data_IF_395556315126
#
_entry.id   IF_395556315126
#
_cell.length_a   1.000
_cell.length_b   1.000
_cell.length_c   1.000
_cell.angle_alpha   90.00
_cell.angle_beta   90.00
_cell.angle_gamma   90.00
#
_symmetry.space_group_name_H-M   'P 1'
#
loop_
_entity.id
_entity.type
_entity.pdbx_description
1 polymer ?
#
# COMPACT_ATOMS: atom_id res chain seq x y z
N UNK A 1 14.92 18.68 -7.17
CA UNK A 1 13.94 18.32 -8.09
C UNK A 1 14.73 17.36 -8.81
N UNK A 2 13.82 16.12 -9.30
CA UNK A 2 14.52 14.74 -9.76
C UNK A 2 13.55 16.11 -11.56
N UNK A 3 14.78 15.18 -12.32
CA UNK A 3 14.59 15.36 -14.21
C UNK A 3 13.24 14.71 -14.32
N UNK A 4 12.45 14.79 -15.47
CA UNK A 4 11.55 14.12 -16.08
C UNK A 4 12.14 12.83 -16.53
N UNK A 5 13.34 12.36 -16.89
CA UNK A 5 14.33 10.85 -17.08
C UNK A 5 13.89 10.46 -15.51
N UNK A 6 14.83 10.88 -14.78
CA UNK A 6 15.10 10.50 -13.11
C UNK A 6 13.57 10.19 -12.86
N UNK A 7 12.60 10.85 -12.54
CA UNK A 7 11.30 10.45 -12.13
C UNK A 7 10.59 9.21 -13.12
N UNK A 8 10.71 9.08 -14.46
CA UNK A 8 10.26 8.20 -15.04
C UNK A 8 10.71 6.78 -14.94
N UNK A 9 12.71 7.24 -14.75
CA UNK A 9 12.92 5.27 -14.33
C UNK A 9 13.11 5.12 -12.68
N UNK A 10 12.53 6.00 -12.09
CA UNK A 10 12.32 5.95 -10.39
C UNK A 10 11.05 5.16 -10.27
N UNK A 11 10.02 5.32 -10.69
CA UNK A 11 8.82 4.79 -11.41
C UNK A 11 8.85 3.75 -12.05
N UNK A 12 9.27 3.62 -13.03
CA UNK A 12 9.52 1.91 -13.32
C UNK A 12 10.21 1.63 -12.65
N UNK A 13 11.45 1.29 -12.20
CA UNK A 13 12.08 0.75 -10.91
C UNK A 13 11.10 0.14 -10.21
N UNK A 14 10.37 1.18 -9.28
CA UNK A 14 9.27 0.92 -8.08
C UNK A 14 8.56 0.10 -8.45
N UNK A 15 7.59 0.33 -10.06
CA UNK A 15 6.42 -1.16 -10.43
C UNK A 15 7.23 -2.12 -10.76
N UNK A 16 8.27 -2.16 -11.15
CA UNK A 16 9.30 -3.92 -11.51
C UNK A 16 8.96 -4.42 -10.41
N UNK A 17 10.10 -3.92 -9.25
CA UNK A 17 10.31 -4.57 -8.20
C UNK A 17 8.75 -4.74 -7.28
N UNK A 18 7.81 -3.94 -7.32
CA UNK A 18 6.40 -4.26 -6.93
C UNK A 18 5.61 -5.35 -7.53
N UNK A 19 5.67 -5.74 -9.02
CA UNK A 19 5.31 -6.32 -9.87
C UNK A 19 6.06 -7.91 -9.95
N UNK A 20 7.29 -7.74 -9.81
CA UNK A 20 8.04 -9.30 -10.01
C UNK A 20 8.84 -9.43 -8.39
N UNK A 21 9.04 -8.77 -7.61
CA UNK A 21 9.55 -8.64 -6.50
C UNK A 21 11.31 -8.15 -7.16
N UNK A 22 11.72 -8.42 -8.11
CA UNK A 22 13.01 -8.57 -8.46
C UNK A 22 13.10 -6.99 -9.58
N UNK A 23 14.39 -6.72 -9.13
CA UNK A 23 14.66 -5.16 -9.68
C UNK A 23 15.04 -5.23 -10.89
N UNK A 24 14.68 -4.81 -12.26
CA UNK A 24 14.35 -4.22 -13.54
C UNK A 24 16.07 -4.69 -13.99
N UNK A 25 16.44 -5.14 -15.01
CA UNK A 25 17.46 -4.82 -15.81
C UNK A 25 17.89 -4.13 -16.42
N UNK A 26 19.10 -3.31 -16.35
CA UNK A 26 19.87 -2.32 -17.50
C UNK A 26 19.05 -2.11 -18.61
N UNK A 27 18.86 -3.70 -19.30
CA UNK A 27 18.60 -3.32 -20.74
C UNK A 27 16.97 -3.26 -20.69
N UNK A 28 16.27 -3.27 -19.66
CA UNK A 28 14.64 -3.00 -19.29
C UNK A 28 14.39 -1.90 -18.80
N UNK A 29 15.10 -1.16 -17.81
CA UNK A 29 15.28 0.28 -17.89
C UNK A 29 15.77 1.06 -19.35
N UNK A 30 16.91 0.42 -19.89
CA UNK A 30 17.01 1.14 -21.29
C UNK A 30 15.63 0.95 -21.77
N UNK A 31 14.99 0.48 -22.33
CA UNK A 31 13.71 0.05 -23.52
C UNK A 31 12.54 1.10 -22.61
N UNK A 32 12.51 0.37 -21.21
CA UNK A 32 11.56 1.29 -20.80
C UNK A 32 11.15 3.04 -20.79
N UNK A 33 12.13 3.44 -21.36
CA UNK A 33 13.03 5.00 -21.41
C UNK A 33 13.18 5.03 -22.82
N UNK A 34 13.03 4.52 -23.60
CA UNK A 34 13.81 4.24 -25.04
C UNK A 34 15.25 5.27 -25.04
N UNK A 35 15.83 4.65 -24.12
CA UNK A 35 17.28 5.49 -24.42
C UNK A 35 18.49 4.57 -25.35
N UNK A 36 19.22 5.23 -26.38
CA UNK A 36 19.85 4.07 -26.88
C UNK A 36 20.94 3.48 -26.53
N UNK A 37 21.59 4.10 -25.27
CA UNK A 37 22.89 2.86 -24.74
C UNK A 37 22.57 2.50 -22.65
N UNK A 38 22.92 1.57 -22.47
CA UNK A 38 22.92 1.47 -20.83
C UNK A 38 24.05 2.22 -20.10
N UNK A 39 24.95 2.92 -20.34
CA UNK A 39 25.57 3.87 -19.55
C UNK A 39 24.76 5.59 -19.35
N UNK A 40 23.58 5.73 -20.48
CA UNK A 40 22.87 6.46 -19.82
C UNK A 40 21.45 6.26 -18.47
N UNK A 41 21.70 4.96 -18.47
CA UNK A 41 20.80 4.69 -17.53
C UNK A 41 21.78 4.25 -16.00
N UNK A 42 23.01 3.66 -16.35
CA UNK A 42 24.06 4.10 -15.34
C UNK A 42 24.11 5.87 -14.83
N UNK A 43 24.43 6.30 -15.55
CA UNK A 43 23.82 7.93 -14.60
C UNK A 43 22.88 9.08 -14.08
N UNK A 44 21.98 7.89 -14.57
CA UNK A 44 20.66 8.33 -14.12
C UNK A 44 19.91 7.19 -13.02
N UNK A 45 20.62 6.21 -12.54
CA UNK A 45 21.05 5.59 -11.58
C UNK A 45 21.51 6.13 -10.64
N UNK A 46 22.68 6.50 -10.60
CA UNK A 46 24.05 7.23 -9.25
C UNK A 46 23.17 8.39 -9.38
N UNK A 47 22.89 9.35 -9.88
CA UNK A 47 22.04 10.56 -9.60
C UNK A 47 20.56 10.27 -8.89
N UNK A 48 20.16 8.98 -9.24
CA UNK A 48 19.10 9.11 -8.28
C UNK A 48 19.88 8.22 -7.00
N UNK A 49 20.88 7.55 -6.54
CA UNK A 49 21.64 7.04 -5.49
C UNK A 49 21.67 8.20 -4.58
N UNK A 50 22.62 8.92 -5.62
CA UNK A 50 23.36 10.47 -4.62
C UNK A 50 22.12 11.07 -4.01
N UNK A 51 20.94 11.32 -4.78
CA UNK A 51 20.14 11.39 -3.95
C UNK A 51 19.49 11.34 -2.90
N UNK A 52 19.29 10.11 -2.90
CA UNK A 52 18.59 9.12 -1.95
C UNK A 52 17.74 8.53 -2.12
N UNK A 53 17.17 8.22 -3.67
CA UNK A 53 16.17 8.10 -3.64
C UNK A 53 15.99 6.37 -4.27
N UNK A 54 17.04 6.01 -4.52
CA UNK A 54 17.62 4.61 -4.61
C UNK A 54 18.79 4.04 -3.84
N UNK A 55 18.84 2.51 -3.27
CA UNK A 55 20.49 2.38 -2.74
C UNK A 55 20.59 0.95 -3.58
N UNK A 56 21.69 1.06 -3.79
CA UNK A 56 22.00 -0.36 -4.22
C UNK A 56 22.26 -1.25 -3.41
N UNK A 57 22.23 -2.86 -3.13
CA UNK A 57 22.32 -3.77 -1.94
C UNK A 57 23.69 -4.41 -2.60
N UNK A 58 24.40 -4.45 -1.67
CA UNK A 58 25.58 -5.05 -1.77
C UNK A 58 25.97 -6.72 -1.90
N UNK A 59 26.58 -7.01 -2.49
CA UNK A 59 26.63 -8.84 -2.90
C UNK A 59 25.15 -9.44 -3.41
N UNK A 60 24.02 -8.72 -3.72
CA UNK A 60 23.11 -9.07 -4.72
C UNK A 60 22.93 -8.55 -6.26
N UNK A 61 23.94 -9.65 -7.03
CA UNK A 61 23.69 -8.83 -8.60
C UNK A 61 21.95 -8.07 -9.27
N UNK A 62 21.98 -7.41 -9.63
CA UNK A 62 20.78 -6.01 -9.71
C UNK A 62 19.89 -5.70 -8.51
N UNK A 63 20.76 -5.65 -7.47
CA UNK A 63 19.56 -5.30 -6.31
C UNK A 63 19.72 -3.63 -6.16
N UNK A 64 18.78 -3.27 -6.49
CA UNK A 64 17.74 -1.71 -6.23
C UNK A 64 17.29 -1.75 -5.30
N UNK A 65 17.26 -0.83 -4.26
CA UNK A 65 15.85 -1.10 -3.89
C UNK A 65 16.01 0.79 -3.73
N UNK A 66 14.25 0.82 -3.22
CA UNK A 66 14.07 1.99 -3.59
C UNK A 66 13.51 2.98 -2.58
N UNK A 67 14.02 3.74 -1.56
CA UNK A 67 13.85 4.09 -0.76
C UNK A 67 13.21 5.38 -0.74
N UNK A 68 12.84 6.31 -1.65
CA UNK A 68 11.98 7.25 -1.34
C UNK A 68 11.37 7.30 -2.51
N UNK A 69 9.96 7.90 -3.19
CA UNK A 69 9.35 8.52 -4.06
C UNK A 69 9.24 9.78 -3.82
N UNK A 70 9.44 10.49 -5.19
CA UNK A 70 9.03 12.17 -5.78
C UNK A 70 7.75 12.62 -4.99
N UNK A 71 7.77 13.34 -4.43
CA UNK A 71 6.44 14.17 -3.69
C UNK A 71 5.40 14.13 -4.54
N UNK A 72 6.12 14.36 -6.39
CA UNK A 72 4.55 14.22 -7.14
C UNK A 72 4.43 13.09 -7.53
N UNK A 73 4.28 11.91 -7.18
CA UNK A 73 3.99 10.62 -7.82
C UNK A 73 2.20 10.48 -7.28
N UNK A 74 1.50 10.29 -7.70
CA UNK A 74 -0.12 10.24 -7.69
C UNK A 74 -0.16 8.80 -7.16
N UNK A 75 -1.22 9.25 -5.95
CA UNK A 75 -1.83 7.62 -5.69
C UNK A 75 -2.33 6.92 -6.00
N UNK A 76 -2.49 6.99 -7.62
CA UNK A 76 -3.36 6.19 -8.29
C UNK A 76 -2.05 5.43 -8.89
N UNK A 77 -0.52 5.53 -9.11
CA UNK A 77 0.51 4.81 -9.36
C UNK A 77 0.98 4.14 -7.75
N UNK A 78 0.36 4.70 -6.92
CA UNK A 78 0.75 4.10 -5.41
C UNK A 78 -0.54 2.79 -5.37
N UNK A 79 -1.65 2.88 -5.50
CA UNK A 79 -2.54 1.45 -5.76
C UNK A 79 -3.10 0.90 -6.29
N UNK A 80 -3.03 1.61 -7.44
CA UNK A 80 -3.25 0.53 -8.64
C UNK A 80 -2.36 -0.13 -9.47
N UNK A 81 -1.37 -0.51 -8.60
CA UNK A 81 -0.08 -1.24 -9.33
C UNK A 81 0.02 -2.56 -7.86
N UNK A 82 -0.62 -2.09 -6.82
CA UNK A 82 -0.83 -3.23 -6.10
C UNK A 82 -1.30 -4.54 -6.60
N UNK A 83 -0.59 -5.30 -7.06
CA UNK A 83 -1.34 -6.70 -7.29
C UNK A 83 0.13 -7.92 -6.61
N UNK A 84 -0.76 -8.17 -5.38
CA UNK A 84 -0.04 -9.19 -4.25
C UNK A 84 0.66 -10.37 -5.51
N UNK A 85 1.98 -10.40 -5.68
CA UNK A 85 1.89 -11.84 -6.65
C UNK A 85 3.05 -12.43 -5.89
N UNK A 86 2.63 -13.45 -5.76
CA UNK A 86 2.64 -14.69 -4.54
C UNK A 86 4.20 -15.06 -5.40
N UNK A 87 5.08 -15.20 -4.68
CA UNK A 87 6.57 -15.55 -5.30
C UNK A 87 6.42 -17.05 -5.22
N UNK A 88 6.23 -17.85 -6.13
CA UNK A 88 6.69 -19.14 -6.02
C UNK A 88 7.94 -19.77 -5.90
N UNK A 89 8.69 -19.35 -4.86
CA UNK A 89 9.80 -20.37 -4.26
C UNK A 89 9.61 -21.81 -4.02
N UNK A 90 10.34 -22.36 -5.12
CA UNK A 90 10.13 -24.37 -5.40
C UNK A 90 10.89 -24.47 -4.20
N UNK A 91 10.45 -25.35 -3.33
CA UNK A 91 10.59 -26.54 -2.35
C UNK A 91 9.66 -27.41 -2.03
N UNK A 92 9.35 -28.52 -2.71
CA UNK A 92 8.20 -29.22 -2.54
C UNK A 92 8.18 -29.89 -1.27
N UNK A 93 7.13 -29.50 -0.70
CA UNK A 93 6.60 -30.11 0.82
C UNK A 93 5.68 -29.67 0.79
N UNK A 94 4.67 -30.97 1.19
CA UNK A 94 2.84 -30.48 1.92
C UNK A 94 2.91 -29.65 2.67
N UNK A 95 2.25 -28.97 2.14
CA UNK A 95 2.37 -27.66 2.86
C UNK A 95 0.17 -27.54 2.46
N UNK A 96 -0.42 -26.86 3.82
CA UNK A 96 -1.36 -26.66 4.09
C UNK A 96 -1.34 -25.31 3.69
N UNK A 97 -1.82 -25.15 2.37
CA UNK A 97 -1.98 -23.70 1.90
C UNK A 97 -2.62 -22.15 3.18
N UNK A 98 -1.45 -22.51 3.92
CA UNK A 98 -1.91 -20.82 5.24
C UNK A 98 -1.38 -19.77 3.71
N UNK A 99 -2.51 -19.22 3.57
CA UNK A 99 -2.37 -17.58 2.43
C UNK A 99 -2.57 -17.11 3.22
N UNK A 100 -0.97 -16.64 3.79
CA UNK A 100 -0.52 -15.41 4.59
C UNK A 100 -0.97 -14.00 3.83
N UNK A 101 -1.65 -12.91 4.40
CA UNK A 101 -1.75 -11.43 3.75
C UNK A 101 -0.27 -10.73 4.21
N UNK A 102 0.11 -9.67 3.33
CA UNK A 102 0.88 -8.68 4.38
C UNK A 102 0.33 -7.78 4.80
N UNK A 103 1.37 -7.51 6.02
CA UNK A 103 0.26 -6.04 6.83
C UNK A 103 1.36 -5.01 6.15
N UNK A 104 0.32 -3.97 5.56
CA UNK A 104 1.26 -3.21 4.85
C UNK A 104 0.85 -1.86 5.77
N UNK A 105 1.98 -1.43 6.79
CA UNK A 105 2.34 -0.50 7.40
C UNK A 105 0.57 -0.09 8.38
N UNK A 106 1.27 0.95 9.18
CA UNK A 106 -0.22 1.76 9.90
C UNK A 106 -1.24 2.95 9.41
N UNK A 107 -2.32 2.62 9.92
CA UNK A 107 -3.48 3.44 9.60
C UNK A 107 -3.78 3.69 10.89
N UNK A 108 -3.85 5.58 10.73
CA UNK A 108 -4.25 6.13 11.75
C UNK A 108 -4.85 7.44 11.48
N UNK A 109 -6.26 8.25 12.17
CA UNK A 109 -6.28 10.06 11.43
C UNK A 109 -5.30 10.73 10.91
N UNK A 110 -5.39 11.33 9.71
CA UNK A 110 -4.46 11.85 9.37
C UNK A 110 -2.87 11.62 8.43
N UNK A 111 -3.01 10.09 8.81
CA UNK A 111 -1.84 9.06 7.90
C UNK A 111 -1.49 9.49 6.75
N UNK A 112 -0.49 10.37 6.56
CA UNK A 112 0.10 10.42 4.45
C UNK A 112 0.19 8.73 4.27
N UNK A 113 -0.16 8.47 2.85
CA UNK A 113 0.34 7.33 2.47
C UNK A 113 1.10 6.75 2.25
N UNK A 114 2.46 7.49 2.24
CA UNK A 114 3.58 7.01 2.60
C UNK A 114 4.18 5.76 3.79
N UNK A 115 3.28 6.62 4.39
CA UNK A 115 3.80 5.80 5.87
C UNK A 115 2.79 4.12 6.02
N UNK A 116 1.94 3.98 4.84
CA UNK A 116 1.34 2.61 4.81
C UNK A 116 2.09 1.70 3.66
N UNK A 117 3.41 1.93 3.24
CA UNK A 117 3.93 1.31 2.67
C UNK A 117 4.94 0.04 2.41
N UNK A 118 5.29 0.09 4.40
CA UNK A 118 6.23 -0.56 4.19
C UNK A 118 5.74 -2.20 4.80
N UNK A 119 6.08 -3.28 4.33
CA UNK A 119 5.94 -4.53 4.70
C UNK A 119 6.51 -4.34 6.45
N UNK A 120 5.44 -4.88 7.19
CA UNK A 120 6.03 -4.57 8.49
C UNK A 120 5.22 -6.35 9.20
N UNK A 121 4.69 -6.65 8.63
CA UNK A 121 4.37 -7.88 9.28
C UNK A 121 3.70 -9.05 8.49
N UNK A 122 3.03 -10.43 8.82
CA UNK A 122 2.08 -11.35 7.47
C UNK A 122 0.95 -12.34 8.88
N UNK A 123 0.05 -12.24 8.33
CA UNK A 123 -0.77 -12.40 9.26
C UNK A 123 -1.42 -13.87 8.53
N UNK A 124 -1.74 -14.95 9.05
CA UNK A 124 -2.48 -15.73 8.44
C UNK A 124 -3.73 -15.39 7.91
N UNK A 125 -4.23 -15.21 6.50
CA UNK A 125 -5.58 -15.27 6.37
C UNK A 125 -6.69 -16.41 7.00
N UNK A 126 -7.98 -16.22 7.60
CA UNK A 126 -8.78 -17.50 7.75
C UNK A 126 -9.20 -17.89 6.46
N UNK A 127 -9.36 -19.61 6.82
CA UNK A 127 -10.06 -19.98 5.60
C UNK A 127 -11.38 -19.47 4.77
N UNK A 128 -12.32 -19.34 5.33
CA UNK A 128 -13.64 -18.24 4.97
C UNK A 128 -13.47 -17.74 4.13
N UNK A 129 -12.17 -16.11 4.45
CA UNK A 129 -11.68 -15.55 3.03
C UNK A 129 -10.91 -15.35 2.11
N UNK A 130 -10.31 -16.68 1.69
CA UNK A 130 -9.04 -16.86 1.13
C UNK A 130 -9.73 -17.01 -0.01
N UNK A 131 -10.83 -17.60 -0.44
CA UNK A 131 -11.64 -17.56 -1.98
C UNK A 131 -12.42 -16.69 -2.16
N UNK A 132 -12.46 -15.17 -1.24
CA UNK A 132 -13.48 -14.10 -1.20
C UNK A 132 -12.51 -12.27 -1.72
N UNK A 133 -11.63 -12.76 -2.94
CA UNK A 133 -10.70 -11.56 -3.19
C UNK A 133 -9.51 -11.38 -2.71
N UNK A 134 -9.31 -10.21 -2.77
CA UNK A 134 -7.99 -9.67 -2.76
C UNK A 134 -8.02 -9.21 -0.81
N UNK A 135 -6.97 -9.37 -0.35
CA UNK A 135 -6.98 -8.93 1.11
C UNK A 135 -5.80 -8.54 1.80
N UNK A 136 -5.73 -7.70 2.35
CA UNK A 136 -4.30 -6.57 2.92
C UNK A 136 -4.82 -6.63 4.46
N UNK A 137 -3.58 -6.48 5.37
CA UNK A 137 -3.44 -6.06 6.77
C UNK A 137 -3.10 -4.75 6.82
N UNK A 138 -3.86 -4.00 8.06
CA UNK A 138 -3.07 -2.74 8.40
C UNK A 138 -3.15 -2.46 9.72
N UNK A 139 -1.74 -2.04 9.96
CA UNK A 139 -1.79 -1.91 11.95
C UNK A 139 -2.80 -0.69 11.99
N UNK A 140 -3.43 -0.75 13.17
CA UNK A 140 -4.32 0.40 13.52
C UNK A 140 -3.14 1.53 14.09
N UNK A 141 -3.51 2.59 14.55
CA UNK A 141 -3.08 3.46 14.92
C UNK A 141 -3.77 4.72 15.63
N UNK A 142 -4.23 4.23 17.37
CA UNK A 142 -4.98 5.71 17.80
C UNK A 142 -5.89 5.37 18.25
N UNK A 143 -6.91 5.71 18.53
CA UNK A 143 -8.18 4.94 19.28
C UNK A 143 -9.52 5.47 18.93
N UNK A 144 -9.63 5.92 17.33
CA UNK A 144 -10.95 6.99 16.70
C UNK A 144 -11.60 5.72 16.05
N UNK A 145 -11.41 4.40 16.58
CA UNK A 145 -12.85 3.64 16.10
C UNK A 145 -12.80 1.96 17.52
N UNK A 146 -12.68 2.74 18.93
CA UNK A 146 -12.27 1.76 20.25
C UNK A 146 -13.82 1.70 20.46
N UNK A 147 -14.46 2.44 19.94
CA UNK A 147 -16.22 1.82 20.68
C UNK A 147 -17.11 0.69 20.06
N UNK A 148 -15.88 0.28 18.18
CA UNK A 148 -15.85 -0.63 17.35
C UNK A 148 -15.43 -2.00 18.07
N UNK A 149 -14.52 -1.63 19.36
CA UNK A 149 -13.76 -2.38 19.29
C UNK A 149 -12.60 -2.70 18.74
N UNK A 150 -12.30 -1.79 18.19
CA UNK A 150 -10.81 -1.60 17.27
C UNK A 150 -9.69 -0.50 18.35
N UNK A 151 -8.87 -1.29 18.86
CA UNK A 151 -7.87 -0.56 19.48
C UNK A 151 -6.57 -0.27 18.69
N UNK A 152 -5.46 0.73 19.27
CA UNK A 152 -3.99 1.11 19.15
C UNK A 152 -3.57 -0.25 18.96
N UNK A 153 -2.73 -0.73 18.12
CA UNK A 153 -2.11 -1.70 17.80
C UNK A 153 -2.32 -3.06 17.21
N UNK A 154 -4.11 -3.18 16.63
CA UNK A 154 -4.92 -3.52 16.21
C UNK A 154 -4.22 -3.83 15.29
N UNK A 155 -4.37 -5.56 14.33
CA UNK A 155 -3.87 -5.48 13.06
C UNK A 155 -5.48 -5.53 12.16
N UNK A 156 -5.76 -4.99 11.19
CA UNK A 156 -7.43 -4.81 10.72
C UNK A 156 -7.29 -5.75 9.30
N UNK A 157 -8.36 -6.52 9.05
CA UNK A 157 -7.96 -7.32 7.51
C UNK A 157 -9.07 -6.78 6.92
N UNK A 158 -8.51 -5.86 5.61
CA UNK A 158 -8.88 -5.55 4.95
C UNK A 158 -9.43 -6.17 3.34
N UNK A 159 -10.54 -6.19 3.40
CA UNK A 159 -10.86 -6.94 1.54
C UNK A 159 -10.93 -5.78 0.58
N UNK A 160 -10.29 -5.33 -0.55
CA UNK A 160 -10.02 -4.62 -1.63
C UNK A 160 -11.24 -4.82 -1.89
N UNK A 161 -11.89 -3.04 -2.11
CA UNK A 161 -12.91 -2.93 -3.03
C UNK A 161 -13.02 -1.61 -2.69
N UNK A 162 -13.97 -1.29 -4.30
CA UNK A 162 -14.53 0.15 -4.31
C UNK A 162 -15.49 0.66 -4.44
N UNK A 163 -16.30 0.14 -3.20
CA UNK A 163 -17.08 0.44 -2.80
C UNK A 163 -17.83 -0.16 -1.57
N UNK A 164 -18.66 0.40 -0.65
CA UNK A 164 -18.90 -0.47 0.41
C UNK A 164 -20.44 0.13 0.89
N UNK A 165 -21.23 -0.43 1.76
CA UNK A 165 -22.55 -0.45 1.95
C UNK A 165 -22.57 0.87 3.35
N UNK A 166 -23.16 1.68 3.33
CA UNK A 166 -23.68 3.02 4.77
C UNK A 166 -23.95 2.04 5.88
N UNK A 167 -23.25 2.13 6.44
CA UNK A 167 -22.85 1.42 8.03
C UNK A 167 -21.70 0.62 7.81
N UNK A 168 -21.37 0.16 6.79
CA UNK A 168 -19.53 -0.54 7.06
C UNK A 168 -18.43 0.20 7.41
N UNK A 169 -17.58 -0.30 8.07
CA UNK A 169 -16.13 0.24 8.16
C UNK A 169 -15.11 -0.12 7.00
N UNK A 170 -14.71 0.87 6.78
CA UNK A 170 -13.73 0.95 5.52
C UNK A 170 -12.29 1.72 5.95
N UNK A 171 -11.49 1.45 4.64
CA UNK A 171 -10.34 2.52 4.66
C UNK A 171 -10.74 3.12 3.58
N UNK A 172 -10.48 4.12 3.61
CA UNK A 172 -10.56 5.20 2.62
C UNK A 172 -9.54 6.04 2.51
N UNK A 173 -9.18 7.19 1.39
CA UNK A 173 -8.55 8.15 1.02
C UNK A 173 -9.24 9.43 0.59
N UNK A 174 -8.75 10.50 1.48
CA UNK A 174 -9.41 11.46 1.57
C UNK A 174 -8.54 12.15 0.40
N UNK A 175 -9.06 12.95 -0.92
CA UNK A 175 -8.19 13.90 -1.47
C UNK A 175 -6.95 13.26 -1.98
N UNK A 176 -7.06 11.80 -2.18
CA UNK A 176 -5.99 11.15 -2.61
C UNK A 176 -4.80 11.07 -1.53
N UNK A 177 -4.52 11.64 -0.49
CA UNK A 177 -3.32 11.81 0.42
C UNK A 177 -3.59 11.44 1.40
N UNK A 178 -5.08 11.33 2.75
CA UNK A 178 -4.94 11.19 3.99
C UNK A 178 -5.77 9.75 3.88
N UNK A 179 -5.50 8.77 4.44
CA UNK A 179 -6.14 7.59 4.37
C UNK A 179 -6.82 7.36 6.28
N UNK A 180 -7.83 6.90 5.91
CA UNK A 180 -8.31 6.55 7.67
C UNK A 180 -9.16 5.55 7.43
N UNK A 181 -9.53 5.19 8.77
CA UNK A 181 -10.29 3.58 9.23
C UNK A 181 -11.70 4.27 9.28
N UNK A 182 -12.60 4.49 9.19
CA UNK A 182 -13.97 4.41 9.29
C UNK A 182 -15.22 4.07 8.63
N UNK A 183 -16.10 4.73 9.99
CA UNK A 183 -17.82 3.76 9.35
C UNK A 183 -17.96 4.55 8.41
N UNK A 184 -18.84 4.31 7.12
CA UNK A 184 -19.36 5.03 5.87
C UNK A 184 -20.60 5.36 6.28
N UNK A 185 -20.76 6.32 5.85
CA UNK A 185 -22.09 6.38 6.18
C UNK A 185 -22.75 7.49 4.76
N UNK A 186 -23.10 6.71 3.79
CA UNK A 186 -23.46 7.21 2.40
C UNK A 186 -25.29 8.39 2.52
N UNK A 187 -24.99 9.66 2.24
CA UNK A 187 -26.13 10.63 1.68
C UNK A 187 -26.65 11.43 0.22
N UNK A 188 -27.04 10.59 -0.39
CA UNK A 188 -26.67 11.51 -1.80
C UNK A 188 -25.16 11.61 -2.36
N UNK A 189 -24.88 12.96 -2.49
CA UNK A 189 -23.68 13.06 -3.20
C UNK A 189 -22.49 13.17 -2.01
N UNK A 190 -22.64 12.92 -1.03
CA UNK A 190 -22.02 13.26 0.23
C UNK A 190 -21.52 12.01 1.18
N UNK A 191 -20.50 11.64 1.98
CA UNK A 191 -20.14 10.85 2.20
C UNK A 191 -19.48 11.20 3.62
N UNK A 192 -20.72 10.76 4.56
CA UNK A 192 -19.89 10.97 6.15
C UNK A 192 -18.82 9.99 6.73
N UNK A 193 -17.68 10.46 7.29
CA UNK A 193 -16.88 9.73 7.94
C UNK A 193 -16.58 9.55 9.42
N UNK A 194 -17.65 8.23 10.22
CA UNK A 194 -17.73 8.21 11.56
C UNK A 194 -16.94 7.92 11.97
N UNK A 195 -16.11 8.24 13.38
CA UNK A 195 -15.35 7.51 14.66
C UNK A 195 -16.43 6.82 14.88
N UNK A 196 -16.08 5.68 15.97
CA UNK A 196 -15.84 4.73 17.18
C UNK A 196 -15.51 5.51 18.23
N UNK A 197 -15.44 6.61 18.52
CA UNK A 197 -15.24 7.22 19.28
C UNK A 197 -15.57 8.70 19.57
N UNK A 198 -16.29 8.88 20.97
CA UNK A 198 -17.31 10.12 21.07
C UNK A 198 -16.47 11.44 20.89
N UNK A 199 -15.12 10.84 21.31
CA UNK A 199 -14.13 12.21 21.32
C UNK A 199 -13.76 12.85 20.35
N UNK A 200 -14.29 12.15 18.98
CA UNK A 200 -14.37 12.41 17.79
C UNK A 200 -15.68 12.92 16.77
N UNK A 201 -14.99 14.04 16.16
CA UNK A 201 -16.43 14.77 15.43
C UNK A 201 -16.81 13.50 13.98
N UNK A 202 -18.21 13.45 13.22
CA UNK A 202 -18.01 12.82 11.97
C UNK A 202 -17.94 14.44 11.24
N UNK A 203 -16.92 13.93 10.05
CA UNK A 203 -16.40 14.40 9.09
C UNK A 203 -17.44 14.36 8.09
N UNK A 204 -17.94 15.08 7.16
CA UNK A 204 -18.30 15.30 5.72
C UNK A 204 -18.19 15.63 4.36
N UNK A 205 -18.13 14.57 3.49
CA UNK A 205 -17.04 14.93 2.70
C UNK A 205 -18.29 14.87 1.28
N UNK A 206 -17.73 15.79 0.27
CA UNK A 206 -18.23 15.22 -1.51
C UNK A 206 -17.90 13.96 -1.61
N UNK A 207 -18.63 13.11 -2.59
CA UNK A 207 -18.20 11.95 -2.60
C UNK A 207 -17.05 11.34 -3.40
N UNK A 208 -16.52 12.51 -4.84
CA UNK A 208 -15.70 12.89 -5.29
C UNK A 208 -14.25 12.86 -4.48
N UNK A 209 -14.11 13.29 -2.90
CA UNK A 209 -12.76 13.70 -2.34
C UNK A 209 -12.64 12.29 -1.66
N UNK A 210 -13.43 11.27 -1.87
CA UNK A 210 -13.29 10.05 -0.96
C UNK A 210 -13.44 8.75 -1.97
N UNK A 211 -12.16 8.54 -2.18
CA UNK A 211 -11.50 6.93 -2.64
C UNK A 211 -11.29 5.80 -1.51
N UNK A 212 -12.57 4.51 -1.89
CA UNK A 212 -13.05 3.65 -1.03
C UNK A 212 -11.82 2.71 -1.41
N UNK A 213 -10.93 2.47 -0.33
CA UNK A 213 -9.68 1.36 -0.43
C UNK A 213 -10.33 -0.32 -0.13
N UNK A 214 -11.10 -0.53 0.49
CA UNK A 214 -11.37 -1.89 1.24
C UNK A 214 -12.51 -1.43 2.06
N UNK A 215 -12.90 -2.55 2.32
CA UNK A 215 -13.98 -2.84 3.76
C UNK A 215 -13.73 -3.69 5.06
N UNK A 216 -13.44 -3.69 6.10
CA UNK A 216 -13.07 -4.06 7.01
C UNK A 216 -13.76 -5.62 7.13
N UNK A 217 -13.08 -6.99 7.25
CA UNK A 217 -13.41 -8.04 7.17
C UNK A 217 -13.24 -8.98 8.39
N UNK A 218 -12.25 -8.59 8.93
CA UNK A 218 -11.47 -9.13 10.20
C UNK A 218 -10.64 -8.30 11.12
N UNK A 219 -10.60 -8.73 12.22
CA UNK A 219 -9.73 -8.01 13.11
C UNK A 219 -8.60 -9.03 13.53
N UNK A 220 -7.41 -8.98 13.89
CA UNK A 220 -6.67 -9.66 14.81
C UNK A 220 -5.83 -8.94 15.83
N UNK A 221 -5.55 -9.50 16.89
CA UNK A 221 -5.07 -9.46 17.88
C UNK A 221 -4.16 -9.97 18.76
N UNK A 222 -2.98 -9.56 19.15
CA UNK A 222 -2.22 -10.67 19.96
C UNK A 222 -2.19 -9.70 21.06
N UNK A 223 -2.54 -10.74 22.48
CA UNK A 223 -2.10 -10.47 23.39
C UNK A 223 -0.45 -10.66 24.04
N UNK A 224 0.50 -9.99 24.93
CA UNK A 224 1.35 -9.91 25.18
C UNK A 224 1.41 -10.01 26.87
#
# INVERSE_FOLDING_TARGET
MLTKKQKNLLLFINKKIRSSGISPSYEEMKNSLNLKSKSGIHRLISALEERGFVKRLEHKARALEVVKLPENASANDIFNSFTPSVIKGGLDKNETKSTDIYVLGSIAAGTQIEAIQQEVDRVALPEDLQNNGEHYGLKVKGDSMIEAGINDGDTVIVKKASNVDSGQIAVVLIDDQEATLKRIRKKGNTIALEAANRNYGTKIYASNRIKIQGKLVSLYRNFH
#
